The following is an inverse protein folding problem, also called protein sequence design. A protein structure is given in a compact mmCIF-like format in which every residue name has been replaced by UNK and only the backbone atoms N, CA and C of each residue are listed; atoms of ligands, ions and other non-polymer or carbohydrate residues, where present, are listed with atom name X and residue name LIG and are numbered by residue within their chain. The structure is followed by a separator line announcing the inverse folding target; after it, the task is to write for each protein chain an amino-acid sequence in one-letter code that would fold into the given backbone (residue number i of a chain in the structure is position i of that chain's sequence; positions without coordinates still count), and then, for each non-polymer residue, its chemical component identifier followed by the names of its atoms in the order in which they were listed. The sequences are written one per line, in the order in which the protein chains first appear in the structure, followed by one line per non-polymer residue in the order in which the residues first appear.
data_IF_878590768739
#
_entry.id   IF_878590768739
#
_cell.length_a   1.000
_cell.length_b   1.000
_cell.length_c   1.000
_cell.angle_alpha   90.00
_cell.angle_beta   90.00
_cell.angle_gamma   90.00
#
_symmetry.space_group_name_H-M   'P 1'
#
loop_
_entity.id
_entity.type
_entity.pdbx_description
1 polymer ?
#
# COMPACT_ATOMS: atom_id res chain seq x y z
N UNK A 1 -10.81 -19.44 6.80
CA UNK A 1 -10.09 -19.29 5.73
C UNK A 1 -9.41 -20.86 4.57
N UNK A 2 -8.99 -21.67 5.61
CA UNK A 2 -8.17 -22.87 4.78
C UNK A 2 -9.58 -23.92 4.59
N UNK A 3 -10.33 -24.02 5.82
CA UNK A 3 -11.16 -24.91 5.33
C UNK A 3 -12.26 -24.79 4.00
N UNK A 4 -12.25 -23.76 3.61
CA UNK A 4 -13.45 -22.79 2.05
C UNK A 4 -12.22 -23.18 0.72
N UNK A 5 -11.25 -23.28 0.95
CA UNK A 5 -10.42 -23.75 -0.15
C UNK A 5 -10.97 -24.82 -0.70
N UNK A 6 -11.59 -25.66 0.09
CA UNK A 6 -11.99 -27.74 -0.38
C UNK A 6 -13.66 -27.87 -1.01
N UNK A 7 -14.69 -26.56 -0.40
CA UNK A 7 -15.91 -26.89 -0.77
C UNK A 7 -16.51 -26.46 -2.33
N UNK A 8 -15.63 -25.67 -3.29
CA UNK A 8 -16.73 -25.23 -4.38
C UNK A 8 -15.57 -24.99 -5.81
N UNK A 9 -15.60 -25.93 -6.88
CA UNK A 9 -15.40 -26.27 -7.84
C UNK A 9 -15.49 -25.30 -8.69
N UNK A 10 -16.22 -23.87 -9.11
CA UNK A 10 -15.53 -23.18 -9.98
C UNK A 10 -16.06 -21.56 -10.03
N UNK A 11 -14.97 -21.40 -9.51
CA UNK A 11 -14.08 -19.86 -9.69
C UNK A 11 -12.33 -20.07 -9.01
N UNK A 12 -11.79 -18.99 -10.02
CA UNK A 12 -10.36 -19.02 -9.78
C UNK A 12 -9.94 -18.81 -8.17
N UNK A 13 -9.63 -20.20 -7.72
CA UNK A 13 -9.08 -20.15 -6.25
C UNK A 13 -7.66 -19.76 -5.78
N UNK A 14 -7.25 -19.72 -7.07
CA UNK A 14 -5.50 -19.37 -7.04
C UNK A 14 -5.11 -17.76 -6.83
N UNK A 15 -5.84 -17.28 -7.51
CA UNK A 15 -5.52 -15.57 -7.78
C UNK A 15 -5.51 -15.00 -6.08
N UNK A 16 -6.07 -15.26 -5.63
CA UNK A 16 -5.75 -14.74 -4.00
C UNK A 16 -4.59 -15.04 -3.57
N UNK A 17 -4.34 -16.42 -3.57
CA UNK A 17 -3.45 -17.10 -3.17
C UNK A 17 -2.27 -16.79 -3.90
N UNK A 18 -2.08 -16.57 -5.37
CA UNK A 18 -0.80 -15.96 -5.92
C UNK A 18 -0.37 -14.88 -5.77
N UNK A 19 -1.52 -13.78 -5.17
CA UNK A 19 -1.03 -12.60 -4.79
C UNK A 19 -0.89 -12.45 -3.42
N UNK A 20 -0.96 -13.46 -2.50
CA UNK A 20 -0.85 -13.25 -0.97
C UNK A 20 0.60 -13.73 -0.99
N UNK A 21 0.92 -14.86 -1.49
CA UNK A 21 2.08 -15.92 -1.72
C UNK A 21 3.38 -14.48 -2.24
N UNK A 22 3.24 -14.08 -3.17
CA UNK A 22 4.26 -13.37 -3.63
C UNK A 22 4.40 -11.85 -2.70
N UNK A 23 3.18 -11.24 -2.00
CA UNK A 23 3.22 -9.94 -1.19
C UNK A 23 3.82 -10.08 -0.06
N UNK A 24 2.72 -11.20 0.60
CA UNK A 24 3.25 -11.21 2.29
C UNK A 24 4.58 -12.00 2.17
N UNK A 25 5.52 -12.31 1.72
CA UNK A 25 6.99 -12.54 2.43
C UNK A 25 7.62 -11.48 2.30
N UNK A 26 7.41 -10.35 1.35
CA UNK A 26 7.78 -9.38 1.44
C UNK A 26 7.72 -8.19 2.04
N UNK A 27 6.49 -7.77 2.75
CA UNK A 27 5.89 -7.16 3.29
C UNK A 27 6.43 -7.72 5.06
N UNK A 28 6.51 -8.98 5.31
CA UNK A 28 7.05 -9.88 6.28
C UNK A 28 8.31 -9.52 6.86
N UNK A 29 9.07 -9.36 5.55
CA UNK A 29 10.77 -9.24 5.50
C UNK A 29 10.63 -7.67 5.78
N UNK A 30 10.54 -6.93 5.32
CA UNK A 30 10.53 -5.72 5.38
C UNK A 30 10.18 -4.74 6.80
N UNK A 31 8.97 -5.53 7.75
CA UNK A 31 8.52 -5.28 8.79
C UNK A 31 9.76 -5.83 9.72
N UNK A 32 10.56 -6.97 9.61
CA UNK A 32 11.54 -7.27 10.11
C UNK A 32 12.71 -6.39 10.12
N UNK A 33 13.31 -6.14 9.09
CA UNK A 33 14.38 -4.98 8.66
C UNK A 33 14.18 -3.75 9.57
N UNK A 34 12.87 -3.68 9.39
CA UNK A 34 12.38 -1.94 10.26
C UNK A 34 12.75 -2.25 12.01
N UNK A 35 12.27 -3.48 12.88
CA UNK A 35 12.30 -3.61 13.54
C UNK A 35 13.80 -3.70 14.04
N UNK A 36 14.97 -4.26 13.11
CA UNK A 36 16.06 -4.60 13.72
C UNK A 36 16.76 -3.21 13.55
N UNK A 37 16.70 -2.56 13.27
CA UNK A 37 17.11 -1.43 12.47
C UNK A 37 16.29 -0.15 14.00
N UNK A 38 15.49 -0.62 14.80
CA UNK A 38 15.32 0.21 15.55
C UNK A 38 15.95 -0.40 17.10
N UNK A 39 16.55 -2.14 16.92
CA UNK A 39 17.15 -2.73 17.72
C UNK A 39 18.52 -2.16 17.41
N UNK A 40 18.88 -1.90 16.53
CA UNK A 40 20.58 -1.33 16.28
C UNK A 40 20.75 -0.32 16.74
N UNK A 41 19.64 0.94 17.08
CA UNK A 41 19.58 2.26 17.39
C UNK A 41 19.40 1.92 18.81
N UNK A 42 18.34 1.41 19.47
CA UNK A 42 18.89 1.11 21.11
C UNK A 42 20.20 0.23 21.48
N UNK A 43 20.83 -0.66 20.89
CA UNK A 43 21.75 -0.94 21.46
C UNK A 43 22.92 0.35 21.27
N UNK A 44 22.52 1.25 20.48
CA UNK A 44 23.61 2.33 20.01
C UNK A 44 24.06 2.74 21.01
N UNK A 45 22.73 2.69 22.24
CA UNK A 45 23.46 4.10 23.18
C UNK A 45 24.17 3.58 24.58
N UNK A 46 24.29 2.05 24.51
CA UNK A 46 25.63 1.58 25.05
C UNK A 46 26.54 1.77 24.76
N UNK A 47 26.85 2.06 23.29
CA UNK A 47 28.13 2.78 22.82
C UNK A 47 28.31 4.06 22.62
N UNK A 48 28.08 5.04 23.27
CA UNK A 48 28.16 6.92 23.17
C UNK A 48 28.90 7.31 22.17
N UNK A 49 30.36 6.83 21.77
CA UNK A 49 31.13 7.05 20.37
C UNK A 49 30.91 6.32 18.92
N UNK A 50 29.68 5.41 19.15
CA UNK A 50 29.76 4.98 17.79
C UNK A 50 27.75 5.75 17.44
N UNK A 51 27.17 6.31 18.31
CA UNK A 51 25.76 6.68 18.43
C UNK A 51 25.32 7.41 16.81
N UNK A 52 26.05 8.78 16.85
CA UNK A 52 26.38 9.27 15.64
C UNK A 52 26.21 8.85 14.20
N UNK A 53 27.40 7.61 14.31
CA UNK A 53 27.43 7.10 12.84
C UNK A 53 26.08 6.27 12.75
N UNK A 54 26.16 5.35 13.60
CA UNK A 54 24.83 4.35 13.95
C UNK A 54 23.44 5.43 13.34
N UNK A 55 23.30 6.47 14.43
CA UNK A 55 22.31 7.23 13.75
C UNK A 55 22.17 8.09 12.31
N UNK A 56 23.25 8.15 11.72
CA UNK A 56 22.72 8.29 10.83
C UNK A 56 23.07 7.34 9.43
N UNK A 57 23.18 5.95 9.67
CA UNK A 57 23.05 5.08 8.69
C UNK A 57 21.49 4.55 8.71
N UNK A 58 21.06 4.97 10.26
CA UNK A 58 19.43 3.95 10.41
C UNK A 58 18.95 5.67 9.65
N UNK A 59 19.43 6.60 9.89
CA UNK A 59 18.25 7.54 8.94
C UNK A 59 18.42 7.38 7.39
N UNK A 60 19.70 7.37 6.87
CA UNK A 60 19.67 6.87 5.41
C UNK A 60 18.94 5.78 4.92
N UNK A 61 18.98 4.87 5.77
CA UNK A 61 17.84 3.79 5.35
C UNK A 61 16.71 4.11 5.10
N UNK A 62 16.02 4.49 6.52
CA UNK A 62 14.73 5.18 6.41
C UNK A 62 14.33 5.97 5.31
N UNK A 63 15.16 6.91 5.04
CA UNK A 63 15.14 7.80 3.97
C UNK A 63 15.22 7.13 2.17
N UNK A 64 15.94 6.00 2.29
CA UNK A 64 16.47 5.21 1.12
C UNK A 64 15.18 4.31 1.01
N UNK A 65 14.48 3.95 2.31
CA UNK A 65 13.24 3.02 1.97
C UNK A 65 12.30 3.67 1.70
N UNK A 66 12.04 5.03 2.14
CA UNK A 66 10.76 6.33 2.05
C UNK A 66 11.08 6.26 0.42
N UNK A 67 11.95 6.65 -0.10
CA UNK A 67 12.21 7.28 -1.52
C UNK A 67 11.79 5.44 -2.42
N UNK A 68 12.47 4.88 -2.01
CA UNK A 68 12.28 3.48 -3.10
C UNK A 68 10.59 3.09 -3.00
N UNK A 69 9.85 3.36 -1.83
CA UNK A 69 9.06 2.52 -1.72
C UNK A 69 7.65 3.26 -2.44
N UNK A 70 7.90 5.28 -2.57
CA UNK A 70 7.10 6.07 -3.04
C UNK A 70 7.20 5.78 -4.85
N UNK A 71 8.56 5.41 -4.91
CA UNK A 71 9.14 4.84 -6.60
C UNK A 71 8.75 3.99 -6.94
N UNK A 72 8.76 2.79 -6.18
CA UNK A 72 7.66 1.61 -6.64
C UNK A 72 6.28 1.54 -7.15
N UNK A 73 5.45 2.78 -5.93
CA UNK A 73 4.42 2.54 -6.22
C UNK A 73 3.94 4.06 -7.08
N UNK A 74 4.13 4.72 -7.63
CA UNK A 74 4.66 5.85 -8.56
C UNK A 74 4.83 4.91 -9.90
N UNK A 75 5.42 3.67 -9.93
CA UNK A 75 5.86 2.85 -11.05
C UNK A 75 4.73 2.49 -11.35
N UNK A 76 4.21 1.52 -10.19
CA UNK A 76 3.26 0.42 -10.84
C UNK A 76 1.55 1.73 -11.01
N UNK A 77 1.35 2.44 -10.42
CA UNK A 77 0.50 3.68 -10.84
C UNK A 77 0.65 3.80 -12.46
N UNK A 78 1.60 4.44 -12.89
CA UNK A 78 2.84 5.03 -14.23
C UNK A 78 2.22 3.76 -14.93
N UNK A 79 2.56 2.89 -14.74
CA UNK A 79 1.91 1.28 -15.66
C UNK A 79 0.49 1.30 -15.59
N UNK A 80 -0.21 1.66 -14.32
CA UNK A 80 -1.82 0.63 -14.64
C UNK A 80 -2.40 2.45 -15.64
N UNK A 81 -1.74 3.60 -15.25
CA UNK A 81 -2.64 4.50 -16.36
C UNK A 81 -2.22 4.44 -17.73
N UNK A 82 -1.26 4.00 -18.27
CA UNK A 82 -0.62 3.83 -19.31
C UNK A 82 -1.28 2.65 -20.06
N UNK A 83 -1.69 1.08 -19.36
CA UNK A 83 -2.22 0.41 -19.59
C UNK A 83 -3.31 0.37 -20.05
N UNK A 84 -4.10 1.04 -18.96
CA UNK A 84 -5.36 1.24 -18.64
C UNK A 84 -5.93 3.17 -19.42
N UNK A 85 -4.89 3.52 -20.25
CA UNK A 85 -5.27 4.56 -21.11
C UNK A 85 -7.11 5.44 -21.02
N UNK A 86 -6.72 3.87 -22.08
CA UNK A 86 -8.57 4.23 -22.75
C UNK A 86 -9.43 4.24 -22.05
N UNK A 87 -9.70 3.53 -20.54
CA UNK A 87 -10.38 3.10 -19.88
C UNK A 87 -10.75 4.26 -18.44
N UNK A 88 -9.70 4.97 -18.55
CA UNK A 88 -9.66 6.28 -17.46
C UNK A 88 -10.37 7.23 -17.71
N UNK A 89 -11.87 7.73 -17.86
CA UNK A 89 -12.61 8.83 -18.25
C UNK A 89 -12.13 9.81 -17.47
N UNK A 90 -11.06 10.58 -17.50
CA UNK A 90 -10.79 12.45 -17.14
C UNK A 90 -10.10 12.64 -18.13
N UNK A 91 -9.80 14.02 -17.88
CA UNK A 91 -8.89 15.10 -18.45
C UNK A 91 -7.39 14.51 -18.22
N UNK A 92 -6.28 14.76 -18.96
CA UNK A 92 -5.28 14.10 -19.50
C UNK A 92 -4.44 14.82 -18.12
N UNK A 93 -4.60 16.44 -17.96
CA UNK A 93 -4.06 17.06 -17.05
C UNK A 93 -4.63 16.15 -15.24
N UNK A 94 -5.38 15.63 -15.65
CA UNK A 94 -6.03 15.19 -13.91
C UNK A 94 -5.30 13.66 -14.44
N UNK A 95 -5.04 13.44 -15.13
CA UNK A 95 -4.53 11.57 -15.71
C UNK A 95 -3.35 11.68 -14.57
N UNK A 96 -2.26 12.79 -15.14
CA UNK A 96 -1.24 12.87 -14.31
C UNK A 96 -0.93 12.92 -13.50
N UNK A 97 -1.47 14.33 -12.87
CA UNK A 97 -1.74 15.10 -11.48
C UNK A 97 -2.07 14.02 -10.48
N UNK A 98 -3.11 12.79 -10.59
CA UNK A 98 -3.73 12.13 -10.08
C UNK A 98 -2.34 10.67 -9.91
N UNK A 99 -1.42 10.60 -10.95
CA UNK A 99 -0.55 9.72 -10.49
C UNK A 99 0.73 10.00 -9.65
N UNK A 100 0.93 11.35 -9.70
CA UNK A 100 1.83 11.85 -8.88
C UNK A 100 1.09 11.62 -7.17
N UNK A 101 -0.24 11.99 -7.24
CA UNK A 101 -0.92 12.03 -5.59
C UNK A 101 -1.19 10.72 -4.98
N UNK A 102 -1.09 9.74 -6.06
CA UNK A 102 -1.61 8.00 -5.91
C UNK A 102 -0.80 7.75 -4.60
N UNK A 103 0.95 7.92 -5.04
CA UNK A 103 1.90 7.15 -4.05
C UNK A 103 1.27 7.45 -2.38
N UNK A 104 0.99 8.82 -2.32
CA UNK A 104 0.55 9.91 -1.15
C UNK A 104 -0.90 9.78 -0.55
N UNK A 105 -1.77 9.10 -1.56
CA UNK A 105 -3.01 8.98 -1.16
C UNK A 105 -2.63 7.25 -0.61
N UNK A 106 -1.62 6.37 -0.92
CA UNK A 106 -1.28 4.61 -0.22
C UNK A 106 -0.92 4.83 0.93
N UNK A 107 0.42 6.00 0.96
CA UNK A 107 0.78 6.32 2.20
C UNK A 107 -0.65 6.46 3.61
N UNK A 108 -1.82 7.14 2.81
CA UNK A 108 -2.73 6.89 4.09
C UNK A 108 -3.18 6.00 4.66
N UNK A 109 -3.21 5.01 3.63
CA UNK A 109 -3.98 3.26 4.00
C UNK A 109 -2.69 2.65 5.47
N UNK A 110 -1.57 3.37 5.74
CA UNK A 110 -0.35 2.71 6.83
C UNK A 110 -1.48 2.83 8.23
N UNK A 111 -1.37 4.85 8.57
CA UNK A 111 -2.51 5.00 9.57
C UNK A 111 -3.75 4.88 9.53
N UNK A 112 -4.58 3.93 8.67
CA UNK A 112 -5.96 4.13 8.13
C UNK A 112 -6.04 2.30 9.25
N UNK A 113 -4.61 1.76 8.73
CA UNK A 113 -4.41 0.36 8.84
C UNK A 113 -3.97 -0.11 10.50
N UNK A 114 -3.43 1.13 10.98
CA UNK A 114 -3.32 1.17 12.56
C UNK A 114 -4.15 1.49 13.37
N UNK A 115 -5.37 2.30 12.55
CA UNK A 115 -6.41 2.90 13.70
C UNK A 115 -7.49 1.56 13.31
N UNK A 116 -7.59 1.13 12.32
CA UNK A 116 -8.48 -0.03 12.08
C UNK A 116 -8.06 -1.67 12.89
N UNK A 117 -6.95 -1.71 13.85
CA UNK A 117 -6.24 -3.00 13.95
C UNK A 117 -6.64 -2.46 15.65
N UNK A 118 -7.08 -1.40 16.35
CA UNK A 118 -7.79 -0.92 17.58
C UNK A 118 -8.86 -0.57 17.60
N UNK A 119 -9.57 -0.45 16.46
CA UNK A 119 -10.78 -0.30 16.22
C UNK A 119 -11.82 -1.29 16.39
N UNK A 120 -12.82 -1.35 17.04
CA UNK A 120 -14.12 -2.55 16.66
C UNK A 120 -14.61 -1.76 15.12
N UNK A 121 -14.17 -2.50 14.48
CA UNK A 121 -14.55 -2.71 13.20
C UNK A 121 -15.47 -3.58 12.80
N UNK A 122 -16.74 -2.88 13.26
CA UNK A 122 -18.12 -3.57 12.78
C UNK A 122 -18.72 -3.15 11.37
N UNK A 123 -18.99 -3.84 10.71
CA UNK A 123 -19.44 -3.67 8.86
C UNK A 123 -20.58 -2.92 9.49
N UNK A 124 -20.43 -1.49 9.15
CA UNK A 124 -21.99 -0.45 8.65
C UNK A 124 -22.78 -0.45 7.34
N UNK A 125 -23.57 -0.86 7.63
CA UNK A 125 -24.21 -0.90 5.74
C UNK A 125 -23.89 0.92 5.34
N UNK A 126 -23.76 0.85 4.47
CA UNK A 126 -23.29 2.53 3.92
C UNK A 126 -24.40 2.80 3.31
N UNK A 127 -25.75 3.58 4.14
CA UNK A 127 -26.30 3.96 2.98
C UNK A 127 -26.53 4.36 1.65
N UNK A 128 -27.13 3.90 0.91
CA UNK A 128 -26.77 4.71 -0.69
C UNK A 128 -27.76 5.89 -1.24
N UNK A 129 -28.17 6.56 -0.80
CA UNK A 129 -28.82 8.13 -0.93
C UNK A 129 -29.21 8.27 -2.44
N UNK A 130 -28.01 7.64 -3.69
CA UNK A 130 -27.71 8.63 -4.85
C UNK A 130 -27.88 7.34 -5.66
N UNK A 131 -28.75 6.60 -6.24
CA UNK A 131 -28.33 5.31 -7.16
C UNK A 131 -28.11 5.82 -9.05
N UNK A 132 -26.68 6.54 -8.93
CA UNK A 132 -26.61 6.56 -10.36
C UNK A 132 -25.86 5.45 -11.10
N UNK A 133 -26.18 5.14 -12.55
CA UNK A 133 -25.82 4.33 -13.65
C UNK A 133 -24.41 4.71 -13.86
N UNK A 134 -24.14 3.97 -14.49
CA UNK A 134 -22.66 3.80 -14.77
C UNK A 134 -22.43 4.89 -16.19
N UNK A 135 -23.83 4.81 -16.84
CA UNK A 135 -23.69 5.89 -18.56
C UNK A 135 -24.28 7.33 -17.49
N UNK A 136 -24.76 7.32 -16.87
CA UNK A 136 -24.80 8.60 -16.23
C UNK A 136 -24.01 9.41 -15.53
N UNK A 137 -22.48 8.93 -14.58
CA UNK A 137 -21.62 9.16 -14.62
C UNK A 137 -20.59 9.41 -15.51
N UNK A 138 -20.68 8.71 -16.61
CA UNK A 138 -19.65 8.96 -18.45
C UNK A 138 -20.29 10.42 -18.97
N UNK A 139 -21.40 10.40 -18.87
CA UNK A 139 -21.84 11.12 -19.75
C UNK A 139 -21.84 12.85 -18.96
N UNK A 140 -21.31 12.98 -17.91
CA UNK A 140 -20.90 14.23 -17.47
C UNK A 140 -19.66 14.50 -17.27
N UNK A 141 -18.30 13.61 -18.27
CA UNK A 141 -16.77 13.88 -18.38
C UNK A 141 -16.59 14.19 -19.59
#
# INVERSE_FOLDING_TARGET
MLASLFHNKNKNRFSCFDITLTVMPTVLITVVMLVMQVVVLTFSVFQPSLTPSIAHEVADFLLRWVILYYGSLFFMGAVTVITEWKKIKCPIYKRILYMFTYPLFMMTYIPISIAAMFGKVEWKPIEHSVSKTLDEVTENI
#
